data_IF_987792153718
#
_entry.id   IF_987792153718
#
_cell.length_a   1.000
_cell.length_b   1.000
_cell.length_c   1.000
_cell.angle_alpha   90.00
_cell.angle_beta   90.00
_cell.angle_gamma   90.00
#
_symmetry.space_group_name_H-M   'P 1'
#
loop_
_entity.id
_entity.type
_entity.pdbx_description
1 polymer ?
#
# COMPACT_ATOMS: atom_id res chain seq x y z
N UNK A 1 -12.29 17.68 -5.13
CA UNK A 1 -10.84 18.17 -5.33
C UNK A 1 -10.71 18.22 -7.16
N UNK A 2 -10.68 16.98 -7.45
CA UNK A 2 -10.34 17.17 -8.99
C UNK A 2 -11.32 18.22 -9.87
N UNK A 3 -12.49 18.38 -9.64
CA UNK A 3 -13.67 19.41 -10.31
C UNK A 3 -13.02 20.62 -10.16
N UNK A 4 -12.33 20.52 -9.01
CA UNK A 4 -12.33 22.00 -8.47
C UNK A 4 -10.44 22.52 -8.74
N UNK A 5 -9.85 21.62 -9.52
CA UNK A 5 -8.41 21.79 -10.30
C UNK A 5 -8.86 21.52 -11.61
N UNK A 6 -9.69 21.10 -12.18
CA UNK A 6 -9.70 21.25 -13.67
C UNK A 6 -10.41 22.30 -13.96
N UNK A 7 -11.12 23.25 -13.17
CA UNK A 7 -11.56 24.52 -13.61
C UNK A 7 -10.76 25.42 -13.95
N UNK A 8 -9.40 25.11 -13.23
CA UNK A 8 -8.26 26.29 -12.41
C UNK A 8 -6.93 25.79 -13.67
N UNK A 9 -7.22 24.74 -14.59
CA UNK A 9 -6.16 24.24 -14.89
C UNK A 9 -5.81 25.02 -16.49
N UNK A 10 -5.22 25.54 -16.80
CA UNK A 10 -4.48 26.34 -18.10
C UNK A 10 -4.18 24.69 -19.32
N UNK A 11 -4.46 25.48 -20.36
CA UNK A 11 -3.63 24.77 -22.06
C UNK A 11 -2.06 24.31 -21.56
N UNK A 12 -1.82 23.30 -21.58
CA UNK A 12 -0.50 22.61 -21.48
C UNK A 12 0.51 22.51 -19.67
N UNK A 13 -0.42 22.74 -18.78
CA UNK A 13 -0.57 22.11 -17.46
C UNK A 13 -1.28 20.61 -17.50
N UNK A 14 -0.60 20.31 -16.43
CA UNK A 14 -0.73 18.71 -16.25
C UNK A 14 -1.31 18.66 -14.57
N UNK A 15 -2.05 18.05 -14.50
CA UNK A 15 -3.04 17.26 -13.25
C UNK A 15 -2.15 16.06 -12.92
N UNK A 16 -1.55 15.67 -11.75
CA UNK A 16 -0.39 14.50 -11.86
C UNK A 16 -1.44 13.98 -10.33
N UNK A 17 -2.51 13.36 -10.58
CA UNK A 17 -3.24 12.66 -9.60
C UNK A 17 -2.66 11.34 -8.83
N UNK A 18 -2.17 12.09 -7.52
CA UNK A 18 -1.11 10.70 -6.27
C UNK A 18 -2.17 9.78 -5.58
N UNK A 19 -3.30 10.39 -5.36
CA UNK A 19 -3.90 9.68 -4.48
C UNK A 19 -4.41 8.30 -4.78
N UNK A 20 -4.36 7.61 -4.00
CA UNK A 20 -4.08 5.72 -3.12
C UNK A 20 -5.87 5.81 -3.70
N UNK A 21 -6.59 5.53 -4.58
CA UNK A 21 -7.48 5.62 -5.31
C UNK A 21 -8.11 4.52 -6.06
N UNK A 22 -9.39 3.72 -6.11
CA UNK A 22 -9.87 2.62 -6.89
C UNK A 22 -9.47 3.14 -8.62
N UNK A 23 -9.01 2.37 -9.66
CA UNK A 23 -8.72 2.57 -11.10
C UNK A 23 -10.13 3.51 -11.44
N UNK A 24 -11.31 3.20 -11.37
CA UNK A 24 -12.34 3.84 -11.95
C UNK A 24 -12.41 5.21 -10.93
N UNK A 25 -12.41 5.38 -10.02
CA UNK A 25 -12.13 6.69 -8.99
C UNK A 25 -11.46 7.53 -9.85
N UNK A 26 -10.05 6.93 -10.36
CA UNK A 26 -9.09 7.73 -11.07
C UNK A 26 -9.89 8.39 -12.68
N UNK A 27 -10.83 7.53 -13.36
CA UNK A 27 -11.20 7.57 -14.55
C UNK A 27 -12.05 8.63 -14.55
N UNK A 28 -13.29 8.55 -13.52
CA UNK A 28 -14.04 9.65 -13.73
C UNK A 28 -13.78 11.08 -13.06
N UNK A 29 -12.78 10.76 -12.32
CA UNK A 29 -11.79 12.00 -12.02
C UNK A 29 -11.48 12.68 -13.23
N UNK A 30 -10.56 11.71 -14.17
CA UNK A 30 -10.26 12.27 -15.23
C UNK A 30 -11.14 12.97 -16.17
N UNK A 31 -12.41 12.37 -16.20
CA UNK A 31 -13.61 13.17 -17.44
C UNK A 31 -13.58 14.58 -17.33
N UNK A 32 -12.92 15.28 -15.90
CA UNK A 32 -13.57 16.45 -15.44
C UNK A 32 -12.45 17.31 -16.42
N UNK A 33 -11.18 16.65 -17.04
CA UNK A 33 -10.31 17.33 -17.44
C UNK A 33 -10.35 17.18 -18.86
N UNK A 34 -9.38 18.93 -19.48
CA UNK A 34 -9.27 18.38 -21.15
C UNK A 34 -8.28 16.68 -21.72
N UNK A 35 -8.17 16.19 -22.28
CA UNK A 35 -8.11 15.29 -23.28
C UNK A 35 -6.62 15.14 -22.92
N UNK A 36 -6.27 14.58 -22.30
CA UNK A 36 -4.53 14.36 -21.69
C UNK A 36 -3.98 15.48 -21.06
N UNK A 37 -4.98 16.33 -20.08
CA UNK A 37 -4.66 16.91 -19.11
C UNK A 37 -4.11 16.55 -17.70
N UNK A 38 -4.80 15.20 -17.68
CA UNK A 38 -4.94 14.59 -16.03
C UNK A 38 -4.31 13.59 -16.44
N UNK A 39 -3.08 12.87 -15.19
CA UNK A 39 -1.99 11.98 -14.82
C UNK A 39 -2.15 11.03 -13.78
N UNK A 40 -2.90 9.68 -14.35
CA UNK A 40 -2.78 8.82 -12.66
C UNK A 40 -1.19 8.73 -12.57
N UNK A 41 -1.10 8.74 -10.90
CA UNK A 41 -0.06 8.36 -10.58
C UNK A 41 0.10 7.74 -9.40
N UNK A 42 0.47 6.09 -9.47
CA UNK A 42 0.71 5.37 -8.80
C UNK A 42 1.60 5.29 -8.29
N UNK A 43 2.30 5.48 -6.42
CA UNK A 43 2.96 5.64 -5.90
C UNK A 43 3.42 4.33 -5.48
N UNK A 44 4.55 3.62 -5.45
CA UNK A 44 5.09 2.61 -5.45
C UNK A 44 5.45 1.63 -4.15
N UNK A 45 6.19 2.84 -3.69
CA UNK A 45 6.76 2.84 -2.07
C UNK A 45 6.41 3.12 -0.95
N UNK A 46 6.56 3.71 0.47
CA UNK A 46 6.32 4.81 1.14
C UNK A 46 7.06 5.85 1.04
N UNK A 47 7.01 6.90 0.81
CA UNK A 47 7.38 8.16 0.14
C UNK A 47 8.83 8.77 0.93
N UNK A 48 8.87 8.98 2.57
CA UNK A 48 9.77 8.42 3.58
C UNK A 48 10.57 7.07 3.61
N UNK A 49 12.03 7.00 3.37
CA UNK A 49 13.16 8.13 3.28
C UNK A 49 13.23 8.63 1.74
N UNK A 50 13.24 7.80 1.00
CA UNK A 50 13.33 8.31 -0.48
C UNK A 50 12.60 9.37 -1.20
N UNK A 51 11.78 10.22 -0.70
CA UNK A 51 11.34 11.20 -1.02
C UNK A 51 11.33 11.62 -2.10
N UNK A 52 11.79 12.18 -2.94
CA UNK A 52 11.58 12.64 -4.74
C UNK A 52 12.00 11.23 -5.20
N UNK A 53 12.75 10.47 -4.78
CA UNK A 53 13.10 9.24 -5.38
C UNK A 53 12.17 7.57 -5.34
N UNK A 54 10.81 8.18 -4.40
CA UNK A 54 9.82 7.32 -4.93
C UNK A 54 9.46 7.18 -5.87
N UNK A 55 9.71 5.57 -6.31
CA UNK A 55 9.39 5.27 -7.41
C UNK A 55 7.60 5.37 -7.90
N UNK A 56 7.43 6.26 -9.03
CA UNK A 56 6.40 6.62 -9.61
C UNK A 56 5.66 5.95 -10.66
N UNK A 57 4.77 4.98 -10.96
CA UNK A 57 4.11 4.58 -12.16
C UNK A 57 3.35 5.78 -12.50
N UNK A 58 3.38 6.03 -14.04
CA UNK A 58 2.51 7.34 -14.43
C UNK A 58 1.73 6.58 -15.63
N UNK A 59 0.59 6.83 -15.34
CA UNK A 59 -0.57 6.73 -16.58
C UNK A 59 -1.50 7.49 -17.42
N UNK A 60 -2.04 7.29 -18.42
CA UNK A 60 -2.56 8.35 -19.09
C UNK A 60 -1.96 8.78 -20.39
N UNK A 61 -3.04 9.36 -21.38
CA UNK A 61 -2.70 9.12 -22.40
C UNK A 61 -1.18 10.64 -23.03
N UNK A 62 -1.02 11.22 -22.08
CA UNK A 62 -0.08 12.10 -22.43
C UNK A 62 1.67 11.31 -21.02
N UNK A 63 1.27 10.60 -20.57
CA UNK A 63 2.43 10.02 -19.56
C UNK A 63 3.50 9.63 -20.14
N UNK A 64 3.41 8.94 -21.13
CA UNK A 64 5.05 8.89 -21.80
C UNK A 64 5.41 9.99 -21.97
N UNK A 65 5.01 11.26 -22.93
CA UNK A 65 6.01 12.32 -23.35
C UNK A 65 6.30 12.76 -21.80
N UNK A 66 5.35 12.80 -20.66
CA UNK A 66 6.23 13.83 -19.54
C UNK A 66 7.06 13.01 -18.69
N UNK A 67 7.34 12.06 -18.97
CA UNK A 67 8.09 11.33 -18.10
C UNK A 67 9.19 11.94 -17.85
N UNK A 68 9.96 11.98 -18.88
CA UNK A 68 11.05 12.71 -19.17
C UNK A 68 11.28 13.81 -18.30
N UNK A 69 9.98 14.83 -18.37
CA UNK A 69 10.56 16.04 -18.05
C UNK A 69 10.19 15.92 -16.02
N UNK A 70 9.42 14.88 -15.67
CA UNK A 70 9.06 14.78 -14.18
C UNK A 70 10.74 14.18 -13.70
N UNK A 71 11.02 13.41 -14.68
CA UNK A 71 12.97 13.20 -14.38
C UNK A 71 13.55 14.27 -14.19
N UNK A 72 13.94 14.89 -15.31
CA UNK A 72 14.46 16.02 -15.23
C UNK A 72 14.42 16.95 -13.93
N UNK A 73 13.09 17.44 -13.76
CA UNK A 73 12.83 17.87 -11.95
C UNK A 73 13.32 16.53 -10.73
N UNK A 74 14.00 15.53 -10.97
CA UNK A 74 14.71 14.72 -10.02
C UNK A 74 13.57 13.95 -9.41
N UNK A 75 12.11 13.56 -10.19
CA UNK A 75 11.28 12.18 -10.02
C UNK A 75 11.53 11.48 -10.47
N UNK A 76 11.70 10.19 -9.96
CA UNK A 76 11.82 8.89 -9.87
C UNK A 76 10.64 8.39 -11.23
N UNK A 77 10.05 8.85 -11.92
CA UNK A 77 9.07 8.44 -12.35
C UNK A 77 8.82 7.74 -13.71
N UNK A 78 8.06 6.68 -14.15
CA UNK A 78 8.06 5.82 -15.22
C UNK A 78 6.87 6.18 -16.11
N UNK A 79 6.89 5.74 -17.42
CA UNK A 79 5.50 5.11 -18.04
C UNK A 79 5.28 4.12 -17.70
N UNK A 80 4.32 4.23 -17.27
CA UNK A 80 3.42 2.47 -17.01
C UNK A 80 2.47 2.16 -17.79
N UNK A 81 1.35 2.98 -18.39
CA UNK A 81 0.47 2.62 -19.15
C UNK A 81 0.32 3.41 -19.92
N UNK A 82 -1.04 3.82 -21.46
CA UNK A 82 -1.44 4.98 -21.96
C UNK A 82 -3.35 5.17 -21.39
N UNK A 83 -3.41 4.34 -20.75
CA UNK A 83 -4.59 4.33 -20.03
C UNK A 83 -4.61 5.15 -18.69
N UNK A 84 -5.35 5.71 -18.24
CA UNK A 84 -6.06 6.45 -16.97
C UNK A 84 -6.42 5.00 -16.28
N UNK A 85 -5.90 5.24 -15.31
CA UNK A 85 -6.45 3.55 -14.43
C UNK A 85 -5.73 2.51 -14.06
N UNK A 86 -5.23 2.53 -14.75
CA UNK A 86 -4.13 1.29 -15.38
C UNK A 86 -2.92 0.59 -14.07
N UNK A 87 -2.27 2.01 -14.53
CA UNK A 87 -1.04 2.14 -13.21
C UNK A 87 -1.38 1.93 -11.85
N UNK A 88 -2.55 2.65 -11.25
CA UNK A 88 -3.21 2.45 -10.22
C UNK A 88 -4.17 1.20 -10.27
N UNK A 89 -4.60 0.69 -11.13
CA UNK A 89 -4.51 -1.17 -11.12
C UNK A 89 -3.41 -1.76 -10.36
N UNK A 90 -2.54 -1.61 -11.23
CA UNK A 90 -1.34 -1.94 -10.89
C UNK A 90 -0.50 -2.11 -9.69
N UNK A 91 -0.99 -1.11 -9.01
CA UNK A 91 -0.98 -1.06 -7.42
C UNK A 91 -1.66 -1.15 -6.70
N UNK A 92 -3.12 -1.17 -7.01
CA UNK A 92 -3.95 -1.69 -6.18
C UNK A 92 -4.00 -3.89 -6.28
N UNK A 93 -3.73 -4.37 -7.14
CA UNK A 93 -3.54 -5.56 -7.30
C UNK A 93 -2.04 -6.07 -6.55
N UNK A 94 -0.77 -5.50 -6.31
CA UNK A 94 0.06 -5.31 -5.80
C UNK A 94 -0.34 -5.27 -4.25
N UNK A 95 -1.15 -4.46 -4.32
CA UNK A 95 -1.34 -4.46 -2.81
C UNK A 95 -2.12 -5.45 -1.88
N UNK A 96 -2.88 -6.21 -2.77
CA UNK A 96 -3.61 -7.84 -2.22
C UNK A 96 -2.47 -8.49 -1.56
N UNK A 97 -1.43 -8.60 -2.54
CA UNK A 97 -0.54 -9.85 -2.33
C UNK A 97 0.34 -9.42 -0.76
N UNK A 98 0.75 -7.69 -1.13
CA UNK A 98 1.71 -7.63 0.42
C UNK A 98 1.17 -7.74 1.59
N UNK A 99 -0.28 -6.39 1.56
CA UNK A 99 -0.80 -6.69 2.73
C UNK A 99 -1.33 -7.62 3.14
N UNK A 100 -1.96 -8.62 2.29
CA UNK A 100 -2.28 -9.80 2.67
C UNK A 100 -0.84 -10.66 3.74
N UNK A 101 0.15 -10.81 2.80
CA UNK A 101 1.61 -11.45 3.65
C UNK A 101 1.67 -10.84 4.89
N UNK A 102 1.01 -9.36 5.11
CA UNK A 102 1.75 -8.81 6.46
C UNK A 102 0.32 -9.25 7.00
N UNK A 103 -0.92 -9.29 6.70
CA UNK A 103 -1.89 -9.51 7.92
C UNK A 103 -2.00 -10.82 8.00
N UNK A 104 -1.94 -12.08 7.34
CA UNK A 104 -1.48 -13.42 7.29
C UNK A 104 -0.54 -13.76 8.40
N UNK A 105 0.89 -13.25 8.12
CA UNK A 105 2.17 -13.46 9.18
C UNK A 105 1.42 -12.72 10.60
N UNK A 106 0.82 -11.70 10.67
CA UNK A 106 0.45 -11.07 11.78
C UNK A 106 -0.25 -12.13 12.95
N UNK A 107 -1.52 -12.24 12.07
CA UNK A 107 -2.22 -13.42 12.82
C UNK A 107 -1.82 -14.93 13.03
N UNK A 108 -1.19 -15.39 12.06
CA UNK A 108 0.01 -16.62 12.63
C UNK A 108 1.05 -16.46 13.51
N UNK A 109 1.73 -15.67 13.53
CA UNK A 109 2.91 -15.39 14.64
C UNK A 109 2.00 -15.30 15.74
N UNK A 110 1.55 -14.32 16.07
CA UNK A 110 0.97 -14.18 17.32
C UNK A 110 -0.29 -15.26 17.51
N UNK A 111 -1.07 -15.97 16.64
CA UNK A 111 -1.15 -17.14 16.90
C UNK A 111 -0.47 -18.21 17.50
N UNK A 112 0.47 -18.69 16.48
CA UNK A 112 1.90 -19.76 17.02
C UNK A 112 2.10 -19.34 18.54
N UNK A 113 2.66 -18.00 18.86
CA UNK A 113 2.90 -17.61 19.78
C UNK A 113 1.98 -17.81 21.20
N UNK A 114 0.91 -17.80 21.29
CA UNK A 114 0.32 -17.82 22.02
C UNK A 114 0.26 -19.63 22.09
N UNK A 115 -0.06 -20.51 21.82
CA UNK A 115 0.49 -22.08 21.41
C UNK A 115 1.69 -22.20 21.83
N UNK A 116 2.99 -21.63 22.40
CA UNK A 116 4.15 -21.48 22.31
C UNK A 116 4.64 -22.35 21.26
N UNK A 117 4.44 -22.43 19.87
CA UNK A 117 4.93 -23.11 18.98
C UNK A 117 5.25 -22.28 17.71
N UNK A 118 5.83 -20.72 17.82
CA UNK A 118 6.26 -19.98 17.26
C UNK A 118 7.94 -20.26 15.79
N UNK A 119 8.40 -20.92 16.94
CA UNK A 119 9.84 -21.14 16.10
C UNK A 119 9.79 -22.77 15.42
N UNK A 120 9.29 -23.16 15.63
CA UNK A 120 8.15 -24.53 14.50
C UNK A 120 7.59 -23.98 13.66
N UNK A 121 6.84 -23.30 13.88
CA UNK A 121 6.01 -22.61 12.26
C UNK A 121 7.21 -21.62 11.85
N UNK A 122 7.91 -20.95 12.35
CA UNK A 122 8.90 -19.82 11.29
C UNK A 122 9.84 -20.89 10.62
N UNK A 123 10.55 -21.99 11.23
CA UNK A 123 11.26 -23.04 10.66
C UNK A 123 10.39 -24.02 9.64
N UNK A 124 9.36 -24.31 9.53
CA UNK A 124 8.37 -24.89 8.89
C UNK A 124 8.08 -24.03 7.73
N UNK A 125 7.77 -22.31 7.68
CA UNK A 125 7.59 -21.85 6.46
C UNK A 125 9.15 -21.31 6.25
N UNK A 126 10.22 -21.20 6.82
CA UNK A 126 11.51 -21.00 5.88
C UNK A 126 12.14 -22.35 4.90
N UNK A 127 11.41 -23.50 5.41
CA UNK A 127 12.05 -24.32 4.89
C UNK A 127 10.91 -24.67 3.69
N UNK A 128 9.80 -24.12 3.41
CA UNK A 128 8.54 -24.47 2.40
C UNK A 128 9.62 -23.08 1.36
N UNK A 129 10.33 -21.90 1.67
CA UNK A 129 10.05 -20.87 1.30
C UNK A 129 11.41 -19.64 1.76
N UNK A 130 12.29 -20.58 1.41
CA UNK A 130 13.68 -19.94 2.16
C UNK A 130 13.99 -18.51 1.75
N UNK A 131 13.68 -17.93 0.51
CA UNK A 131 13.65 -16.85 -0.29
C UNK A 131 13.16 -15.84 0.71
N UNK A 132 12.20 -16.09 1.17
CA UNK A 132 11.29 -15.33 2.05
C UNK A 132 12.49 -14.67 3.40
N UNK A 133 12.83 -15.61 4.12
CA UNK A 133 14.32 -14.79 5.34
C UNK A 133 13.05 -15.15 6.33
N UNK A 134 12.06 -16.32 7.03
CA UNK A 134 10.87 -16.51 7.78
C UNK A 134 11.92 -16.07 8.90
N UNK A 135 12.92 -17.00 9.05
CA UNK A 135 14.08 -17.15 10.21
C UNK A 135 14.96 -15.42 10.56
N UNK A 136 14.62 -14.63 9.86
CA UNK A 136 15.17 -13.45 9.87
C UNK A 136 14.65 -12.34 10.09
N UNK A 137 14.84 -11.39 9.79
CA UNK A 137 14.10 -10.15 10.01
C UNK A 137 12.96 -9.62 9.42
N UNK A 138 12.15 -10.82 8.45
CA UNK A 138 11.02 -10.44 7.27
C UNK A 138 9.80 -10.18 8.45
N UNK A 139 9.84 -11.29 9.18
CA UNK A 139 8.63 -11.22 9.92
C UNK A 139 8.65 -10.03 11.00
N UNK A 140 9.54 -9.42 11.29
CA UNK A 140 9.54 -8.57 12.00
C UNK A 140 8.80 -7.01 11.21
N UNK A 141 9.67 -7.36 9.79
CA UNK A 141 9.68 -6.12 9.07
C UNK A 141 7.84 -5.96 8.63
N UNK A 142 7.31 -7.40 8.19
CA UNK A 142 6.08 -7.14 8.06
C UNK A 142 5.22 -6.70 9.07
N UNK A 143 5.15 -7.18 10.35
CA UNK A 143 4.06 -7.09 11.57
C UNK A 143 4.41 -5.48 11.49
N UNK A 144 5.61 -4.88 11.76
CA UNK A 144 6.28 -3.44 11.98
C UNK A 144 5.31 -2.28 11.24
N UNK A 145 5.11 -2.70 9.94
CA UNK A 145 4.19 -1.82 8.88
C UNK A 145 2.78 -2.21 9.70
N UNK A 146 2.26 -3.25 9.67
CA UNK A 146 0.91 -2.84 10.37
C UNK A 146 1.02 -2.55 11.76
N UNK A 147 1.87 -2.42 12.55
CA UNK A 147 1.93 -2.01 14.25
C UNK A 147 2.07 -0.01 13.83
N UNK A 148 2.87 0.11 12.61
CA UNK A 148 2.86 1.45 12.81
C UNK A 148 1.85 2.14 11.84
N UNK A 149 1.26 1.80 10.52
CA UNK A 149 0.18 2.45 9.90
C UNK A 149 -0.24 1.77 9.40
N UNK A 150 -1.06 0.56 10.25
CA UNK A 150 -2.44 -0.22 10.42
C UNK A 150 -3.54 0.22 9.97
N UNK A 151 -4.06 1.42 10.39
CA UNK A 151 -5.29 2.86 10.09
C UNK A 151 -5.27 2.77 8.44
N UNK A 152 -4.18 3.68 8.16
CA UNK A 152 -4.02 4.08 7.23
C UNK A 152 -3.67 2.86 6.10
N UNK A 153 -3.23 1.90 6.20
CA UNK A 153 -2.92 0.75 5.62
C UNK A 153 -4.65 0.03 5.12
N UNK A 154 -5.48 -0.19 5.82
CA UNK A 154 -7.11 -0.35 5.95
C UNK A 154 -7.41 0.07 5.13
N UNK A 155 -7.60 1.66 5.21
CA UNK A 155 -7.85 3.14 4.52
C UNK A 155 -7.71 2.57 3.20
N UNK A 156 -6.55 1.94 3.20
CA UNK A 156 -5.77 1.82 1.85
C UNK A 156 -6.62 0.56 0.89
N UNK A 157 -6.71 -0.47 1.89
CA UNK A 157 -7.44 -1.48 1.35
C UNK A 157 -9.25 -1.49 1.30
N UNK A 158 -9.61 -0.82 1.70
CA UNK A 158 -10.81 -0.16 1.42
C UNK A 158 -10.79 0.24 -0.08
N UNK A 159 -9.66 0.84 -0.38
CA UNK A 159 -9.66 1.08 -2.30
C UNK A 159 -9.49 -0.29 -3.22
N UNK A 160 -8.66 -1.33 -2.39
CA UNK A 160 -8.61 -2.34 -3.23
C UNK A 160 -9.67 -2.88 -3.07
N UNK A 161 -10.49 -3.22 -2.21
CA UNK A 161 -11.86 -3.65 -1.89
C UNK A 161 -12.71 -2.98 -3.16
N UNK A 162 -12.76 -1.87 -3.32
CA UNK A 162 -13.34 -0.93 -4.53
C UNK A 162 -13.05 -1.67 -5.64
N UNK A 163 -11.48 -1.46 -6.08
CA UNK A 163 -10.63 -2.12 -6.94
C UNK A 163 -11.21 -3.68 -7.81
N UNK A 164 -11.29 -4.25 -6.84
CA UNK A 164 -11.65 -5.67 -7.08
C UNK A 164 -13.02 -5.82 -7.62
N UNK A 165 -13.96 -5.31 -6.73
CA UNK A 165 -15.23 -5.44 -7.10
C UNK A 165 -16.32 -4.37 -8.49
N UNK A 166 -14.87 -3.62 -9.05
CA UNK A 166 -14.92 -3.33 -10.13
C UNK A 166 -15.15 -4.16 -11.27
N UNK A 167 -13.52 -5.22 -11.14
CA UNK A 167 -13.65 -6.79 -12.30
C UNK A 167 -14.44 -7.60 -11.98
N UNK A 168 -15.58 -7.63 -10.98
CA UNK A 168 -15.95 -8.50 -10.34
C UNK A 168 -15.52 -9.41 -9.36
N UNK A 169 -14.83 -9.32 -8.57
CA UNK A 169 -14.42 -9.99 -7.60
C UNK A 169 -15.05 -9.28 -6.20
N UNK A 170 -15.31 -10.37 -5.56
CA UNK A 170 -16.17 -10.76 -4.09
C UNK A 170 -14.97 -9.31 -3.00
N UNK A 171 -13.54 -9.73 -3.42
CA UNK A 171 -12.32 -8.88 -2.64
C UNK A 171 -12.59 -9.42 -0.81
N UNK A 172 -13.16 -10.67 -0.71
CA UNK A 172 -13.27 -11.38 0.37
C UNK A 172 -12.06 -11.34 1.47
N UNK A 173 -10.92 -11.85 0.56
CA UNK A 173 -9.30 -11.68 1.26
C UNK A 173 -8.82 -10.07 1.87
N UNK A 174 -9.22 -9.71 0.84
CA UNK A 174 -8.86 -8.32 0.82
C UNK A 174 -9.64 -7.17 2.15
N UNK A 175 -10.94 -7.61 2.11
CA UNK A 175 -12.26 -7.20 3.30
C UNK A 175 -11.38 -7.51 4.62
N UNK A 176 -11.15 -8.58 4.54
CA UNK A 176 -10.68 -9.55 6.01
C UNK A 176 -8.81 -8.56 6.67
N UNK A 177 -8.04 -8.37 5.63
CA UNK A 177 -7.31 -8.02 5.76
C UNK A 177 -7.23 -6.54 6.04
N UNK A 178 -8.15 -5.75 5.87
CA UNK A 178 -8.34 -4.40 6.19
C UNK A 178 -8.61 -4.27 7.43
N UNK A 179 -9.48 -5.03 7.98
CA UNK A 179 -10.08 -5.61 9.39
C UNK A 179 -8.84 -5.50 10.43
N UNK A 180 -7.98 -6.97 9.51
CA UNK A 180 -6.50 -7.08 10.57
C UNK A 180 -5.96 -6.14 10.72
N UNK A 181 -5.47 -5.33 9.50
CA UNK A 181 -4.62 -4.24 9.82
C UNK A 181 -4.99 -2.97 10.69
N UNK A 182 -6.35 -3.11 10.57
CA UNK A 182 -6.92 -1.84 11.56
C UNK A 182 -6.56 -2.29 13.37
N UNK A 183 -6.93 -3.45 13.56
CA UNK A 183 -7.01 -3.83 14.92
C UNK A 183 -6.09 -3.91 15.49
N UNK A 184 -4.70 -4.17 15.31
CA UNK A 184 -3.24 -4.41 15.80
C UNK A 184 -3.63 -3.09 16.22
N UNK A 185 -3.19 -1.71 15.73
CA UNK A 185 -2.69 -0.44 16.03
C UNK A 185 -4.03 -0.03 17.43
N UNK A 186 -4.83 -0.55 17.39
CA UNK A 186 -6.48 -0.07 18.36
C UNK A 186 -6.02 -1.01 19.24
N UNK A 187 -5.48 -2.14 19.29
CA UNK A 187 -5.30 -2.93 20.29
C UNK A 187 -4.13 -2.42 20.89
N UNK A 188 -3.12 -1.84 20.72
CA UNK A 188 -1.91 -0.96 21.14
C UNK A 188 -2.61 0.24 21.66
N UNK A 189 -2.81 0.71 20.89
CA UNK A 189 -3.85 2.19 21.47
C UNK A 189 -4.46 1.86 22.88
N UNK A 190 -5.58 0.89 22.87
CA UNK A 190 -6.21 0.17 23.87
C UNK A 190 -5.37 0.01 25.24
N UNK A 191 -4.05 -0.08 25.10
CA UNK A 191 -2.89 -0.37 26.21
C UNK A 191 -2.01 1.16 26.28
N UNK A 192 -2.42 1.65 25.52
CA UNK A 192 -1.82 3.21 25.55
C UNK A 192 -0.26 2.99 25.17
N UNK A 193 0.07 1.88 24.48
CA UNK A 193 1.66 1.56 23.57
C UNK A 193 1.36 2.75 22.17
N UNK A 194 2.62 3.08 22.09
CA UNK A 194 2.79 3.84 20.80
C UNK A 194 3.80 2.84 19.79
N UNK A 195 3.75 2.95 18.81
CA UNK A 195 4.95 2.23 18.01
C UNK A 195 6.39 2.62 18.62
N UNK A 196 6.52 4.11 18.71
CA UNK A 196 8.19 4.31 19.37
C UNK A 196 8.54 3.78 20.02
N UNK A 197 7.44 3.27 20.87
CA UNK A 197 7.96 2.58 22.70
C UNK A 197 8.46 0.80 22.11
N UNK A 198 8.77 0.97 20.96
CA UNK A 198 8.75 -0.83 20.26
C UNK A 198 10.21 -0.78 19.57
N UNK A 199 10.39 0.75 19.55
CA UNK A 199 11.67 0.54 18.57
C UNK A 199 13.02 0.43 19.48
N UNK A 200 13.86 -0.80 19.01
CA UNK A 200 14.02 -1.35 17.63
C UNK A 200 12.81 -1.82 17.91
N UNK A 201 12.47 -2.75 16.98
CA UNK A 201 10.98 -3.49 16.47
C UNK A 201 11.36 -4.69 16.70
N UNK A 202 10.46 -5.37 17.94
CA UNK A 202 10.47 -7.20 17.67
C UNK A 202 9.10 -7.11 17.84
N UNK A 203 8.87 -8.18 16.92
CA UNK A 203 7.04 -8.81 17.45
C UNK A 203 6.94 -9.35 18.43
N UNK A 204 7.60 -10.22 18.98
CA UNK A 204 7.69 -10.90 20.11
C UNK A 204 7.36 -10.37 21.23
N UNK A 205 8.28 -8.99 21.58
CA UNK A 205 7.94 -7.73 22.12
C UNK A 205 7.08 -7.33 22.40
N UNK A 206 6.34 -7.11 20.87
CA UNK A 206 5.03 -6.17 20.91
C UNK A 206 3.79 -7.20 21.33
N UNK A 207 3.36 -8.47 21.01
CA UNK A 207 2.71 -9.37 21.56
C UNK A 207 2.74 -10.01 23.48
N UNK A 208 3.92 -9.60 23.51
CA UNK A 208 3.98 -9.19 25.22
C UNK A 208 3.84 -8.63 25.65
N UNK A 209 3.85 -7.22 25.24
CA UNK A 209 2.86 -5.95 25.72
C UNK A 209 1.54 -5.83 25.41
N UNK A 210 1.30 -6.92 24.73
CA UNK A 210 0.15 -6.75 24.46
C UNK A 210 -1.33 -7.63 25.38
N UNK A 211 -0.42 -8.51 25.96
CA UNK A 211 -1.08 -9.10 27.12
C UNK A 211 -1.06 -7.70 28.49
#
# INVERSE_FOLDING_TARGET
>A
MAQQAAALLQPGQYFLDLNSVAPETKRQAAEHFLPGAYIDVAVMAPVPPARLQTPLLIGGPQAEAIAPRLQGLGLNARYGASTVGQVSAIKMCRSVMIKGLEALTTECLFAAREYGVEEEVLSSLHHSFPSLGWTGAFPDYLISRVAEHGIRRSEEMEEVVKTLRDVGSAGIMSEAIAKSQRQLPEQMAARSLSYRQLMPFDWKTLVARLK
#
